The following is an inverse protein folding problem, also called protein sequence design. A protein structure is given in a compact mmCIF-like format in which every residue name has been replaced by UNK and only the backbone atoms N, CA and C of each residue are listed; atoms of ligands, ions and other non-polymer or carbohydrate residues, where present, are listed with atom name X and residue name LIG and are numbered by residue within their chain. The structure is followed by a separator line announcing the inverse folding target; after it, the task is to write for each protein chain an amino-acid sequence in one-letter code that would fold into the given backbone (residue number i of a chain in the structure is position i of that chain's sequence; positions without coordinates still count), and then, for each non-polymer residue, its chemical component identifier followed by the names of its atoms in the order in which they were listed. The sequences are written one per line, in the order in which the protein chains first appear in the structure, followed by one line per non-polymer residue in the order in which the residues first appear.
data_IF_739871334919
#
_entry.id   IF_739871334919
#
_cell.length_a   1.000
_cell.length_b   1.000
_cell.length_c   1.000
_cell.angle_alpha   90.00
_cell.angle_beta   90.00
_cell.angle_gamma   90.00
#
_symmetry.space_group_name_H-M   'P 1'
#
loop_
_entity.id
_entity.type
_entity.pdbx_description
1 polymer ?
#
# COMPACT_ATOMS: atom_id res chain seq x y z
N UNK A 1 -0.35 -9.45 -16.12
CA UNK A 1 -0.77 -8.79 -14.90
C UNK A 1 -1.40 -7.44 -15.13
N UNK A 2 -1.16 -6.65 -15.95
CA UNK A 2 -2.70 -4.83 -15.82
C UNK A 2 -3.39 -5.62 -16.14
N UNK A 3 -3.60 -6.18 -17.63
CA UNK A 3 -5.31 -6.81 -17.91
C UNK A 3 -6.08 -7.65 -16.96
N UNK A 4 -5.37 -8.56 -16.38
CA UNK A 4 -5.66 -9.46 -15.40
C UNK A 4 -6.30 -8.82 -13.60
N UNK A 5 -5.62 -7.24 -13.74
CA UNK A 5 -5.75 -6.80 -12.61
C UNK A 5 -7.25 -6.06 -13.54
N UNK A 6 -7.41 -5.27 -14.22
CA UNK A 6 -8.97 -4.85 -14.77
C UNK A 6 -9.56 -5.92 -15.42
N UNK A 7 -9.76 -7.03 -15.24
CA UNK A 7 -10.46 -7.93 -15.19
C UNK A 7 -10.87 -8.40 -14.33
N UNK A 8 -9.82 -8.22 -12.75
CA UNK A 8 -10.46 -8.53 -11.86
C UNK A 8 -9.94 -10.29 -11.80
N UNK A 9 -9.41 -10.75 -12.23
CA UNK A 9 -8.81 -12.13 -12.45
C UNK A 9 -7.75 -12.22 -11.36
N UNK A 10 -6.77 -10.97 -10.95
CA UNK A 10 -6.04 -11.33 -9.86
C UNK A 10 -6.07 -9.68 -8.97
N UNK A 11 -5.77 -9.94 -7.84
CA UNK A 11 -6.02 -8.41 -6.66
C UNK A 11 -4.79 -7.89 -6.57
N UNK A 12 -5.43 -6.08 -6.21
CA UNK A 12 -4.15 -5.53 -5.73
C UNK A 12 -4.12 -5.38 -4.68
N UNK A 13 -2.87 -5.13 -3.47
CA UNK A 13 -3.38 -5.01 -1.79
C UNK A 13 -2.82 -3.72 -1.52
N UNK A 14 -3.15 -3.01 -0.75
CA UNK A 14 -2.46 -1.42 -0.33
C UNK A 14 -2.39 -2.01 1.49
N UNK A 15 -1.05 -1.51 1.61
CA UNK A 15 -0.53 -2.29 3.35
C UNK A 15 -0.36 -0.57 3.92
N UNK A 16 -1.12 -0.17 4.69
CA UNK A 16 -1.18 0.65 5.59
C UNK A 16 -1.97 1.90 5.64
N UNK A 17 -3.47 1.39 6.23
CA UNK A 17 -4.92 2.34 5.84
C UNK A 17 -4.93 3.32 6.62
N UNK A 18 -4.22 4.39 6.46
CA UNK A 18 -3.75 5.68 7.23
C UNK A 18 -4.57 6.29 5.89
N UNK A 19 -4.01 7.72 6.75
CA UNK A 19 -5.42 9.20 5.50
C UNK A 19 -4.36 9.30 4.28
N UNK A 20 -3.64 8.08 4.06
CA UNK A 20 -2.65 8.22 2.32
C UNK A 20 -3.36 6.74 1.76
N UNK A 21 -2.94 5.50 2.77
CA UNK A 21 -3.27 4.33 1.96
C UNK A 21 -5.20 4.19 1.62
N UNK A 22 -6.04 4.59 2.62
CA UNK A 22 -7.12 4.33 2.45
C UNK A 22 -7.90 5.39 0.98
N UNK A 23 -7.82 6.14 1.18
CA UNK A 23 -8.02 6.84 -0.20
C UNK A 23 -7.64 6.12 -1.38
N UNK A 24 -6.12 6.03 -1.26
CA UNK A 24 -5.41 4.89 -2.60
C UNK A 24 -6.74 3.60 -2.69
N UNK A 25 -6.56 3.04 -1.55
CA UNK A 25 -7.23 1.63 -1.73
C UNK A 25 -8.56 1.75 -1.95
N UNK A 26 -9.93 2.91 -1.69
CA UNK A 26 -10.96 3.22 -1.93
C UNK A 26 -10.87 3.37 -3.97
N UNK A 27 -9.74 4.45 -4.32
CA UNK A 27 -9.97 4.63 -5.50
C UNK A 27 -9.53 3.55 -6.41
N UNK A 28 -8.54 2.60 -6.25
CA UNK A 28 -8.41 1.38 -6.92
C UNK A 28 -9.67 0.18 -6.95
N UNK A 29 -10.20 0.65 -5.44
CA UNK A 29 -11.51 -0.31 -5.71
C UNK A 29 -12.58 -0.23 -6.49
N UNK A 30 -12.74 1.00 -6.96
CA UNK A 30 -13.88 1.33 -7.81
C UNK A 30 -13.31 0.81 -9.12
N UNK A 31 -12.22 0.18 -9.58
CA UNK A 31 -11.80 -0.48 -10.73
C UNK A 31 -11.34 -1.81 -10.68
N UNK A 32 -10.77 -2.32 -9.97
CA UNK A 32 -10.04 -3.24 -9.43
C UNK A 32 -10.36 -4.02 -8.21
N UNK A 33 -10.00 -5.54 -8.06
CA UNK A 33 -10.20 -6.01 -6.91
C UNK A 33 -8.88 -5.78 -5.80
N UNK A 34 -9.74 -5.20 -4.96
CA UNK A 34 -8.78 -4.96 -3.99
C UNK A 34 -8.61 -5.28 -2.19
N UNK A 35 -7.35 -5.99 -1.58
CA UNK A 35 -6.90 -6.28 -0.52
C UNK A 35 -6.83 -5.18 0.25
N UNK A 36 -7.72 -4.22 1.19
CA UNK A 36 -6.75 -3.45 1.86
C UNK A 36 -6.66 -3.70 3.12
N UNK A 37 -4.82 -3.83 3.29
CA UNK A 37 -4.13 -4.94 4.60
C UNK A 37 -3.94 -3.51 5.28
N UNK A 38 -4.26 -3.60 6.97
CA UNK A 38 -3.99 -3.07 8.06
C UNK A 38 -3.44 -3.97 9.24
N UNK A 39 -2.36 -3.52 10.24
CA UNK A 39 -2.14 -4.53 11.59
C UNK A 39 -2.80 -4.40 12.58
N UNK A 40 -3.72 -3.17 12.33
CA UNK A 40 -4.82 -3.04 13.44
C UNK A 40 -6.35 -3.15 13.37
N UNK A 41 -6.59 -4.35 13.79
CA UNK A 41 -7.93 -5.11 13.87
C UNK A 41 -8.84 -3.82 13.96
N UNK A 42 -8.46 -3.01 15.19
CA UNK A 42 -9.51 -1.99 15.22
C UNK A 42 -10.11 -1.14 14.41
N UNK A 43 -8.81 -0.81 13.41
CA UNK A 43 -8.85 0.47 12.35
C UNK A 43 -9.54 -0.66 11.27
N UNK A 44 -9.08 -1.67 11.05
CA UNK A 44 -9.88 -2.67 10.29
C UNK A 44 -11.65 -2.82 10.28
N UNK A 45 -12.03 -2.77 11.37
CA UNK A 45 -13.35 -3.13 12.08
C UNK A 45 -13.95 -2.33 11.52
N UNK A 46 -13.50 -0.77 12.15
CA UNK A 46 -14.22 0.60 11.36
C UNK A 46 -14.07 0.81 9.93
N UNK A 47 -13.51 0.31 9.20
CA UNK A 47 -13.56 0.21 7.62
C UNK A 47 -14.50 -0.85 7.60
N UNK A 48 -14.44 -1.86 7.58
CA UNK A 48 -15.37 -2.90 6.94
C UNK A 48 -16.77 -2.53 7.45
N UNK A 49 -17.04 -1.46 8.25
CA UNK A 49 -18.39 -0.35 8.87
C UNK A 49 -18.21 0.86 8.31
N UNK A 50 -17.44 1.10 6.89
CA UNK A 50 -17.48 2.14 5.93
C UNK A 50 -17.27 3.50 6.71
N UNK A 51 -16.46 3.07 7.95
CA UNK A 51 -15.44 4.26 8.96
C UNK A 51 -14.52 4.78 8.46
N UNK A 52 -14.18 5.90 8.53
CA UNK A 52 -12.43 5.76 8.38
C UNK A 52 -11.89 6.17 9.40
N UNK A 53 -10.52 5.36 10.07
CA UNK A 53 -10.30 5.86 11.42
C UNK A 53 -9.07 6.92 11.35
N UNK A 54 -9.10 7.29 10.06
CA UNK A 54 -8.58 8.72 10.09
C UNK A 54 -9.45 9.87 9.79
N UNK A 55 -10.62 10.01 9.55
CA UNK A 55 -11.61 10.91 9.55
C UNK A 55 -11.58 11.82 8.99
N UNK A 56 -11.18 11.53 7.99
CA UNK A 56 -10.56 12.11 6.09
C UNK A 56 -12.06 12.13 5.19
N UNK A 57 -12.06 11.05 5.36
CA UNK A 57 -13.70 10.49 4.36
C UNK A 57 -14.50 10.30 4.86
N UNK A 58 -15.57 10.55 4.33
CA UNK A 58 -17.13 10.19 4.07
C UNK A 58 -17.44 9.03 4.27
N UNK A 59 -18.38 8.20 5.17
CA UNK A 59 -18.97 6.65 4.96
C UNK A 59 -19.37 6.87 3.35
N UNK A 60 -19.71 7.70 2.53
CA UNK A 60 -20.21 7.40 1.18
C UNK A 60 -18.75 7.41 0.17
N UNK A 61 -18.00 7.75 0.70
CA UNK A 61 -16.55 6.99 0.07
C UNK A 61 -16.15 5.83 -0.09
N UNK A 62 -17.13 4.88 0.86
CA UNK A 62 -16.87 3.43 0.61
C UNK A 62 -17.60 2.71 -0.48
N UNK A 63 -19.20 3.27 -0.71
CA UNK A 63 -19.81 3.00 -1.69
C UNK A 63 -18.37 2.78 -3.24
N UNK A 64 -19.41 1.33 -3.31
CA UNK A 64 -19.42 0.57 -5.27
C UNK A 64 -17.91 0.54 -4.97
N UNK A 65 -17.02 0.31 -3.86
CA UNK A 65 -15.84 -0.33 -4.02
C UNK A 65 -15.89 -1.96 -3.59
N UNK A 66 -15.22 -2.49 -4.40
CA UNK A 66 -14.31 -3.94 -4.39
C UNK A 66 -13.49 -4.22 -3.84
N UNK A 67 -13.27 -3.58 -2.56
CA UNK A 67 -12.28 -3.76 -1.80
C UNK A 67 -12.49 -5.24 -0.34
N UNK A 68 -11.74 -5.41 -0.25
CA UNK A 68 -12.00 -6.95 1.38
C UNK A 68 -10.70 -6.33 2.19
N UNK A 69 -11.35 -5.68 3.74
CA UNK A 69 -10.14 -4.80 4.40
C UNK A 69 -10.05 -6.07 5.45
N UNK A 70 -8.53 -6.27 5.71
CA UNK A 70 -8.03 -7.51 6.34
C UNK A 70 -6.84 -7.30 7.11
N UNK A 71 -6.65 -7.75 8.67
CA UNK A 71 -5.33 -8.28 9.11
C UNK A 71 -4.01 -9.09 8.88
N UNK A 72 -5.46 -10.54 7.55
CA UNK A 72 -5.02 -11.52 7.36
C UNK A 72 -3.69 -11.34 6.64
N UNK A 73 -2.58 -12.33 6.90
CA UNK A 73 -1.44 -12.31 5.50
C UNK A 73 -2.07 -13.74 4.50
N UNK A 74 -3.02 -14.34 5.11
CA UNK A 74 -3.38 -15.30 3.88
C UNK A 74 -4.25 -14.89 2.80
N UNK A 75 -4.96 -14.11 3.75
CA UNK A 75 -5.91 -13.00 2.78
C UNK A 75 -5.06 -11.91 1.39
N UNK A 76 -3.93 -11.37 2.07
CA UNK A 76 -3.03 -10.39 1.90
C UNK A 76 -2.27 -11.30 0.43
N UNK A 77 -1.83 -13.15 0.71
CA UNK A 77 -1.03 -13.40 -0.22
C UNK A 77 -1.65 -13.85 -1.14
N UNK A 78 -3.36 -13.79 -1.67
CA UNK A 78 -3.93 -13.88 -2.76
C UNK A 78 -3.69 -12.52 -3.63
N UNK A 79 -3.24 -11.31 -3.15
CA UNK A 79 -2.50 -10.35 -4.30
C UNK A 79 -1.41 -10.59 -5.23
N UNK A 80 -1.57 -10.00 -6.44
CA UNK A 80 -0.35 -10.16 -7.10
C UNK A 80 0.38 -8.86 -7.19
N UNK A 81 -0.01 -7.61 -6.68
CA UNK A 81 0.41 -6.10 -6.73
C UNK A 81 0.08 -5.46 -5.39
N UNK A 82 1.22 -4.94 -4.78
CA UNK A 82 1.65 -4.55 -3.51
C UNK A 82 1.88 -3.31 -3.44
N UNK A 83 0.70 -2.35 -2.41
CA UNK A 83 1.18 -0.62 -2.98
C UNK A 83 1.61 -0.55 -1.11
N UNK A 84 2.54 -0.19 -0.87
CA UNK A 84 2.80 0.05 0.33
C UNK A 84 2.62 1.45 0.97
N UNK A 85 1.92 1.91 1.43
CA UNK A 85 1.52 3.50 2.21
C UNK A 85 1.58 3.58 3.91
N UNK A 86 2.73 2.87 4.67
CA UNK A 86 2.60 2.95 6.11
C UNK A 86 3.33 4.40 5.98
N UNK A 87 3.33 4.97 7.54
CA UNK A 87 3.97 6.72 8.07
C UNK A 87 5.33 6.07 7.82
N UNK A 88 6.01 7.14 7.99
CA UNK A 88 7.32 7.56 8.27
C UNK A 88 7.46 8.87 8.77
N UNK A 89 7.35 8.29 10.32
CA UNK A 89 7.47 9.27 11.27
C UNK A 89 8.80 10.24 11.45
N UNK A 90 9.01 11.32 11.49
CA UNK A 90 10.31 12.23 12.05
C UNK A 90 10.57 12.50 13.64
N UNK A 91 11.20 11.92 13.89
CA UNK A 91 11.84 12.96 15.36
C UNK A 91 12.07 14.12 15.51
N UNK A 92 12.09 14.67 16.77
CA UNK A 92 12.65 16.11 16.88
C UNK A 92 13.87 16.76 16.05
N UNK A 93 14.60 15.61 15.48
CA UNK A 93 16.36 15.42 14.87
C UNK A 93 16.01 15.75 13.66
N UNK A 94 14.57 15.29 12.97
CA UNK A 94 14.09 14.78 11.55
C UNK A 94 14.94 13.92 10.86
N UNK A 95 15.09 13.01 11.80
CA UNK A 95 15.59 11.39 11.61
C UNK A 95 14.27 10.88 11.53
N UNK A 96 13.87 9.89 10.21
CA UNK A 96 12.37 9.15 10.02
C UNK A 96 12.84 8.11 10.72
N UNK A 97 11.78 7.67 11.31
CA UNK A 97 11.64 6.44 12.13
C UNK A 97 10.84 5.20 11.01
N UNK A 98 11.77 4.37 10.35
CA UNK A 98 11.93 3.49 9.49
C UNK A 98 11.17 2.41 9.85
N UNK A 99 10.80 2.03 11.12
CA UNK A 99 10.45 1.03 11.66
C UNK A 99 9.04 0.47 10.98
N UNK A 100 7.64 1.58 10.88
CA UNK A 100 6.65 1.25 9.72
C UNK A 100 7.43 0.74 8.74
N UNK A 101 7.67 1.17 7.67
CA UNK A 101 8.14 0.14 6.64
C UNK A 101 9.09 -0.41 6.32
N UNK A 102 10.27 -0.54 7.17
CA UNK A 102 11.17 -1.87 7.63
C UNK A 102 9.60 -3.19 8.18
N UNK A 103 8.59 -2.75 8.86
CA UNK A 103 7.82 -3.98 9.06
C UNK A 103 6.57 -4.09 8.01
N UNK A 104 6.68 -3.59 7.59
CA UNK A 104 5.64 -3.31 5.76
C UNK A 104 6.39 -4.29 4.89
N UNK A 105 8.11 -4.09 5.24
CA UNK A 105 8.78 -5.05 3.93
C UNK A 105 8.78 -6.45 4.87
N UNK A 106 8.27 -6.49 5.62
CA UNK A 106 9.19 -8.09 6.27
C UNK A 106 7.60 -8.46 6.41
N UNK A 107 6.15 -7.62 6.37
CA UNK A 107 5.20 -8.26 5.65
C UNK A 107 4.70 -8.59 4.35
N UNK A 108 5.23 -7.99 3.64
CA UNK A 108 5.75 -8.19 2.03
C UNK A 108 6.18 -9.59 1.90
N UNK A 109 7.38 -9.72 2.82
CA UNK A 109 8.46 -11.03 2.11
C UNK A 109 7.92 -12.27 2.71
N UNK A 110 7.01 -12.39 3.30
CA UNK A 110 6.31 -13.43 4.38
C UNK A 110 4.84 -14.00 3.00
N UNK A 111 4.41 -12.84 1.87
CA UNK A 111 3.35 -13.19 1.47
C UNK A 111 3.74 -13.27 -0.21
N UNK A 112 4.70 -12.24 -0.80
CA UNK A 112 5.13 -12.47 -2.09
C UNK A 112 5.22 -13.76 -2.72
N UNK A 113 4.92 -13.54 -4.25
CA UNK A 113 5.43 -14.61 -5.24
C UNK A 113 6.25 -14.59 -6.27
N UNK A 114 6.74 -14.90 -7.15
CA UNK A 114 7.04 -14.86 -8.47
C UNK A 114 6.09 -14.28 -9.58
N UNK A 115 6.59 -13.20 -9.77
CA UNK A 115 5.85 -12.21 -10.75
C UNK A 115 5.17 -11.08 -10.05
N UNK A 116 5.63 -11.38 -8.80
CA UNK A 116 4.55 -9.84 -8.28
C UNK A 116 5.08 -8.28 -8.32
N UNK A 117 4.39 -7.38 -7.98
CA UNK A 117 4.83 -6.67 -8.07
C UNK A 117 5.03 -5.75 -6.72
N UNK A 118 5.91 -4.95 -6.07
CA UNK A 118 5.61 -4.14 -4.75
C UNK A 118 6.22 -2.49 -5.28
N UNK A 119 5.33 -1.80 -4.66
CA UNK A 119 5.69 -0.37 -5.11
C UNK A 119 5.44 0.38 -3.35
N UNK A 120 6.40 0.90 -3.54
CA UNK A 120 6.47 2.15 -2.00
C UNK A 120 5.67 3.24 -2.47
N UNK A 121 5.03 3.65 -1.61
CA UNK A 121 4.10 5.50 -2.01
C UNK A 121 4.19 5.98 -0.40
N UNK A 122 4.92 5.12 0.64
CA UNK A 122 5.49 5.93 1.60
C UNK A 122 6.95 6.90 1.29
N UNK A 123 6.39 8.28 2.14
CA UNK A 123 7.80 9.10 2.01
C UNK A 123 9.07 9.30 2.51
N UNK A 124 9.59 8.75 1.75
CA UNK A 124 11.15 7.73 2.37
C UNK A 124 12.44 8.98 1.67
N UNK A 125 13.91 8.89 2.02
CA UNK A 125 14.82 9.20 1.26
C UNK A 125 15.62 8.34 0.17
N UNK A 126 15.96 9.29 -0.49
CA UNK A 126 16.50 8.53 -1.73
C UNK A 126 17.37 7.40 -1.27
N UNK A 127 17.05 5.89 -2.12
CA UNK A 127 17.70 5.10 -1.44
C UNK A 127 17.29 3.96 -0.56
N UNK A 128 16.10 4.57 0.22
CA UNK A 128 15.80 4.04 1.59
C UNK A 128 14.83 2.15 0.67
N UNK A 129 14.30 2.69 -0.35
CA UNK A 129 13.47 1.35 -1.09
C UNK A 129 14.72 0.22 -1.18
N UNK A 130 15.87 0.35 -1.91
CA UNK A 130 16.57 0.18 -2.29
C UNK A 130 17.66 -0.91 -1.50
N UNK A 131 17.88 0.15 -0.14
CA UNK A 131 19.09 -0.48 0.61
C UNK A 131 18.16 -0.92 2.23
N UNK A 132 17.15 -0.36 2.49
CA UNK A 132 16.47 -0.93 3.58
C UNK A 132 15.06 -1.72 3.43
N UNK A 133 14.32 -1.51 2.49
CA UNK A 133 13.17 -2.31 2.28
C UNK A 133 13.44 -3.98 2.13
N UNK A 134 14.04 -3.55 0.88
CA UNK A 134 14.54 -4.55 -0.45
C UNK A 134 15.34 -5.60 0.54
N UNK A 135 16.06 -5.35 0.83
CA UNK A 135 16.98 -6.64 1.84
C UNK A 135 16.08 -7.54 2.61
N UNK A 136 15.35 -6.84 3.08
CA UNK A 136 14.48 -7.42 4.01
C UNK A 136 13.55 -8.41 2.97
N UNK A 137 12.93 -8.03 2.04
CA UNK A 137 12.06 -8.46 1.21
C UNK A 137 12.56 -9.96 0.68
N UNK A 138 13.74 -9.73 -0.23
CA UNK A 138 14.74 -11.07 -0.77
C UNK A 138 14.86 -11.60 0.87
N UNK A 139 15.41 -11.19 1.80
CA UNK A 139 15.81 -12.78 2.95
C UNK A 139 14.88 -13.13 3.50
N UNK A 140 13.53 -12.69 3.15
CA UNK A 140 12.39 -13.51 4.36
C UNK A 140 11.81 -14.08 2.79
N UNK A 141 11.50 -13.86 1.94
CA UNK A 141 10.87 -14.42 1.01
C UNK A 141 12.03 -15.56 -0.27
N UNK A 142 12.85 -15.46 -0.01
CA UNK A 142 14.19 -16.08 -0.58
C UNK A 142 13.89 -15.53 -1.99
N UNK A 143 13.12 -14.41 -2.43
CA UNK A 143 13.26 -14.70 -4.12
C UNK A 143 14.33 -12.90 -4.16
N UNK A 144 14.09 -13.07 -5.48
CA UNK A 144 15.22 -11.35 -5.94
C UNK A 144 14.55 -10.70 -6.91
N UNK A 145 14.61 -9.64 -6.41
CA UNK A 145 14.28 -8.14 -7.44
C UNK A 145 14.66 -8.09 -8.65
N UNK A 146 13.98 -7.94 -9.81
CA UNK A 146 13.56 -7.93 -10.88
C UNK A 146 14.61 -8.99 -11.91
N UNK A 147 14.28 -10.62 -11.17
CA UNK A 147 14.52 -12.02 -11.71
C UNK A 147 13.05 -12.41 -11.31
N UNK A 148 12.81 -12.20 -9.92
CA UNK A 148 11.42 -13.31 -9.62
C UNK A 148 10.14 -12.55 -9.14
N UNK A 149 11.19 -11.15 -8.72
CA UNK A 149 9.68 -9.67 -8.34
C UNK A 149 9.94 -8.74 -8.95
N UNK A 150 9.08 -7.15 -9.04
CA UNK A 150 9.66 -6.12 -9.26
C UNK A 150 9.01 -5.38 -8.16
N UNK A 151 10.36 -4.31 -7.67
CA UNK A 151 9.91 -3.51 -7.19
C UNK A 151 10.31 -1.90 -7.52
N UNK A 152 9.19 -1.30 -6.77
CA UNK A 152 9.06 0.56 -7.67
C UNK A 152 9.07 1.62 -6.46
N UNK A 153 9.04 2.48 -7.08
CA UNK A 153 8.56 3.63 -5.94
C UNK A 153 7.88 4.58 -6.56
N UNK A 154 6.57 4.94 -5.99
CA UNK A 154 5.52 6.02 -6.54
C UNK A 154 5.85 7.07 -5.43
N UNK A 155 5.87 7.91 -5.13
CA UNK A 155 5.94 9.21 -3.98
C UNK A 155 4.13 9.68 -4.04
N UNK A 156 3.46 9.44 -2.87
CA UNK A 156 1.97 10.18 -2.80
C UNK A 156 2.16 11.62 -2.52
N UNK A 157 1.86 12.67 -3.13
CA UNK A 157 1.86 14.21 -3.60
C UNK A 157 0.05 14.65 -2.78
N UNK A 158 -0.67 14.02 -2.25
CA UNK A 158 -1.99 14.30 -1.72
C UNK A 158 -1.34 15.51 -0.09
N UNK A 159 -1.67 16.30 -0.24
CA UNK A 159 -2.22 17.18 1.04
C UNK A 159 -3.53 16.96 1.79
N UNK A 160 -3.19 16.54 2.87
CA UNK A 160 -4.54 16.37 3.75
C UNK A 160 -5.24 17.82 3.60
N UNK A 161 -6.79 18.17 3.55
CA UNK A 161 -7.59 18.75 2.46
C UNK A 161 -7.69 19.59 1.08
N UNK A 162 -6.59 19.47 0.67
CA UNK A 162 -6.51 20.06 -0.68
C UNK A 162 -7.43 19.45 -1.47
N UNK A 163 -8.50 20.10 -2.03
CA UNK A 163 -9.43 20.14 -2.85
C UNK A 163 -8.83 20.15 -4.43
N UNK A 164 -8.10 20.57 -4.62
CA UNK A 164 -7.70 20.93 -6.42
C UNK A 164 -6.55 19.93 -6.60
N UNK A 165 -5.66 19.40 -5.72
CA UNK A 165 -4.53 18.13 -5.86
C UNK A 165 -4.99 16.66 -5.08
N UNK A 166 -6.15 16.22 -5.64
CA UNK A 166 -6.69 14.83 -4.95
C UNK A 166 -5.63 14.25 -5.97
N UNK A 167 -6.20 12.95 -5.05
CA UNK A 167 -5.11 11.84 -5.55
C UNK A 167 -5.69 10.95 -7.14
N UNK A 168 -6.93 11.67 -7.57
CA UNK A 168 -7.86 11.61 -9.19
C UNK A 168 -6.96 12.78 -10.16
N UNK A 169 -6.36 13.52 -9.94
CA UNK A 169 -5.94 14.75 -10.58
C UNK A 169 -4.63 15.07 -10.31
N UNK A 170 -3.66 14.47 -9.46
CA UNK A 170 -2.62 14.53 -9.32
C UNK A 170 -1.42 13.51 -10.29
N UNK A 171 -0.65 14.48 -10.58
CA UNK A 171 0.47 13.58 -11.83
C UNK A 171 1.73 12.76 -10.93
N UNK A 172 1.55 11.54 -10.99
CA UNK A 172 2.20 10.53 -10.50
C UNK A 172 2.81 10.62 -10.78
N UNK A 173 4.74 10.15 -10.11
CA UNK A 173 5.79 10.13 -10.40
C UNK A 173 5.69 8.39 -10.28
N UNK A 174 6.36 7.27 -11.01
CA UNK A 174 6.84 6.09 -10.68
C UNK A 174 7.99 5.69 -11.70
N UNK A 175 8.67 4.74 -10.62
CA UNK A 175 10.31 4.39 -10.61
C UNK A 175 10.38 3.10 -10.41
N UNK A 176 10.90 2.28 -11.20
CA UNK A 176 11.23 0.69 -10.78
C UNK A 176 12.03 0.02 -12.22
#
# INVERSE_FOLDING_TARGET
MYQELIDKKEKLAVIGLGYVGLPIALEFARKLSVIGFDINEKRVEMMRQGIDPSNELEPAAFEGCDIEFTTSLDVLRQAKFYVVAVPTPVDEHNVPDLTPVKKASETIGKVIKKGDYVVFESTVYPGCTEEDCLPIIEKLSGLKNIVDFKLGYSPERINPGDKKHTIRTVVKVASG
#
